data_IF_101573228981
#
_entry.id   IF_101573228981
#
_cell.length_a   1.000
_cell.length_b   1.000
_cell.length_c   1.000
_cell.angle_alpha   90.00
_cell.angle_beta   90.00
_cell.angle_gamma   90.00
#
_symmetry.space_group_name_H-M   'P 1'
#
loop_
_entity.id
_entity.type
_entity.pdbx_description
1 polymer ?
#
# COMPACT_ATOMS: atom_id res chain seq x y z
N UNK A 1 11.28 22.94 59.79
CA UNK A 1 10.64 21.86 58.93
C UNK A 1 10.35 23.07 57.28
N UNK A 2 10.90 24.21 57.51
CA UNK A 2 10.88 25.20 56.12
C UNK A 2 11.54 24.73 55.20
N UNK A 3 13.12 24.10 55.46
CA UNK A 3 14.05 23.38 54.29
C UNK A 3 13.17 22.19 53.66
N UNK A 4 12.78 21.44 54.06
CA UNK A 4 11.95 20.36 53.66
C UNK A 4 11.27 20.41 52.06
N UNK A 5 10.57 21.93 52.52
CA UNK A 5 9.32 21.93 51.48
C UNK A 5 10.00 22.93 50.23
N UNK A 6 11.41 23.39 50.23
CA UNK A 6 11.91 24.00 49.06
C UNK A 6 12.32 22.59 48.25
N UNK A 7 12.90 21.91 48.57
CA UNK A 7 13.63 20.09 47.71
C UNK A 7 12.49 19.74 47.68
N UNK A 8 10.88 19.93 47.99
CA UNK A 8 9.95 18.88 47.33
C UNK A 8 9.67 19.82 45.65
N UNK A 9 9.64 21.42 45.84
CA UNK A 9 8.75 22.42 45.16
C UNK A 9 10.56 22.21 44.01
N UNK A 10 11.52 22.14 44.55
CA UNK A 10 12.32 21.94 43.12
C UNK A 10 12.56 20.56 42.06
N UNK A 11 12.41 19.39 42.75
CA UNK A 11 12.20 18.42 42.79
C UNK A 11 11.26 18.06 41.63
N UNK A 12 9.58 18.47 42.35
CA UNK A 12 8.71 18.95 41.02
C UNK A 12 8.49 19.53 39.56
N UNK A 13 9.52 21.08 39.95
CA UNK A 13 10.30 21.92 38.63
C UNK A 13 10.66 21.57 37.92
N UNK A 14 11.95 20.41 38.65
CA UNK A 14 12.51 19.09 37.97
C UNK A 14 12.13 18.21 36.67
N UNK A 15 11.08 17.41 37.07
CA UNK A 15 10.15 16.51 36.93
C UNK A 15 9.34 16.72 36.10
N UNK A 16 8.56 18.17 35.61
CA UNK A 16 8.37 19.02 34.72
C UNK A 16 9.04 19.52 33.71
N UNK A 17 9.91 19.90 34.15
CA UNK A 17 10.70 20.19 33.24
C UNK A 17 11.64 18.45 32.03
N UNK A 18 11.65 17.90 32.86
CA UNK A 18 11.86 16.51 32.19
C UNK A 18 10.94 16.16 31.13
N UNK A 19 9.90 16.56 32.00
CA UNK A 19 8.48 15.32 30.80
C UNK A 19 7.97 16.72 29.59
N UNK A 20 8.67 18.26 29.88
CA UNK A 20 8.47 18.81 28.39
C UNK A 20 10.01 18.97 27.57
N UNK A 21 10.66 17.94 28.24
CA UNK A 21 11.86 17.90 27.29
C UNK A 21 11.94 16.59 26.55
N UNK A 22 10.66 15.96 26.67
CA UNK A 22 10.99 14.18 25.71
C UNK A 22 9.66 14.05 25.37
N UNK A 23 8.47 15.35 25.05
CA UNK A 23 7.65 15.35 23.64
C UNK A 23 8.90 15.56 22.66
N UNK A 24 9.39 15.00 22.30
CA UNK A 24 10.33 14.79 20.76
C UNK A 24 9.13 15.64 20.09
N UNK A 25 9.68 16.78 19.28
CA UNK A 25 8.74 17.17 18.38
C UNK A 25 8.44 16.58 17.15
N UNK A 26 7.22 15.54 16.97
CA UNK A 26 7.04 14.67 16.10
C UNK A 26 7.77 14.87 14.96
N UNK A 27 9.07 14.38 13.96
CA UNK A 27 9.41 14.80 13.36
C UNK A 27 8.65 15.00 11.91
N UNK A 28 8.07 16.27 11.14
CA UNK A 28 6.82 16.21 10.24
C UNK A 28 7.32 15.39 9.03
N UNK A 29 6.98 14.22 8.80
CA UNK A 29 7.33 13.69 8.25
C UNK A 29 7.11 14.54 6.46
N UNK A 30 7.81 15.09 5.84
CA UNK A 30 7.78 15.43 4.91
C UNK A 30 8.39 15.02 3.35
N UNK A 31 8.90 13.52 3.09
CA UNK A 31 9.02 12.91 2.19
C UNK A 31 8.56 11.31 2.29
N UNK A 32 8.89 10.85 1.16
CA UNK A 32 8.57 9.17 0.65
C UNK A 32 9.63 8.14 1.77
N UNK A 33 10.82 8.54 1.74
CA UNK A 33 11.29 8.41 2.69
C UNK A 33 11.72 8.34 4.14
N UNK A 34 10.88 9.34 4.72
CA UNK A 34 10.11 9.84 5.91
C UNK A 34 9.00 8.50 6.08
N UNK A 35 8.24 8.98 5.30
CA UNK A 35 6.79 8.44 5.14
C UNK A 35 7.09 6.54 5.57
N UNK A 36 7.99 5.91 4.71
CA UNK A 36 8.21 4.84 4.66
C UNK A 36 9.23 4.25 5.71
N UNK A 37 9.88 5.31 6.60
CA UNK A 37 11.07 5.19 7.39
C UNK A 37 10.49 3.91 8.60
N UNK A 38 11.34 2.79 8.96
CA UNK A 38 11.00 2.03 9.77
C UNK A 38 9.95 0.46 9.04
N UNK A 39 9.00 0.97 8.45
CA UNK A 39 8.20 0.14 7.75
C UNK A 39 8.97 -1.11 7.08
N UNK A 40 8.73 -2.26 7.21
CA UNK A 40 9.37 -3.46 6.87
C UNK A 40 7.54 -4.38 6.50
N UNK A 41 7.67 -4.54 5.12
CA UNK A 41 6.10 -5.20 4.69
C UNK A 41 6.47 -6.87 4.81
N UNK A 42 7.61 -7.44 5.58
CA UNK A 42 7.64 -8.63 5.34
C UNK A 42 7.51 -8.96 7.32
N UNK A 43 7.85 -7.76 7.89
CA UNK A 43 8.24 -8.31 9.48
C UNK A 43 6.77 -8.88 9.60
N UNK A 44 5.89 -8.06 9.89
CA UNK A 44 4.60 -9.22 10.53
C UNK A 44 3.74 -10.13 10.43
N UNK A 45 3.20 -10.83 10.73
CA UNK A 45 2.58 -12.31 10.25
C UNK A 45 1.65 -12.28 9.18
N UNK A 46 1.24 -12.78 7.66
CA UNK A 46 -0.16 -11.82 6.97
C UNK A 46 -1.44 -13.06 7.17
N UNK A 47 -1.14 -13.87 8.65
CA UNK A 47 -2.21 -14.71 8.94
C UNK A 47 -3.12 -15.14 7.61
N UNK A 48 -2.53 -15.88 7.26
CA UNK A 48 -3.40 -16.08 5.57
C UNK A 48 -4.83 -17.02 6.03
N UNK A 49 -5.96 -16.55 5.20
CA UNK A 49 -7.32 -17.41 5.58
C UNK A 49 -7.68 -18.05 3.79
N UNK A 50 -7.63 -19.32 3.79
CA UNK A 50 -7.82 -19.39 2.27
C UNK A 50 -10.00 -19.23 2.70
N UNK A 51 -10.19 -19.06 1.48
CA UNK A 51 -11.57 -18.99 1.29
C UNK A 51 -12.18 -19.59 0.35
N UNK A 52 -11.22 -19.49 -0.62
CA UNK A 52 -11.87 -20.77 -2.13
C UNK A 52 -10.48 -21.04 -2.58
N UNK A 53 -10.56 -22.47 -2.98
CA UNK A 53 -9.27 -22.97 -4.02
C UNK A 53 -9.78 -23.42 -4.77
N UNK A 54 -9.10 -23.88 -6.41
CA UNK A 54 -9.56 -23.82 -7.57
C UNK A 54 -8.48 -24.55 -8.45
N UNK A 55 -8.54 -25.73 -9.12
CA UNK A 55 -7.74 -26.08 -10.21
C UNK A 55 -8.67 -25.57 -11.25
N UNK A 56 -7.89 -25.02 -12.89
CA UNK A 56 -8.44 -24.90 -13.94
C UNK A 56 -7.72 -25.40 -15.22
N UNK A 57 -6.49 -26.13 -14.81
CA UNK A 57 -5.79 -27.28 -15.69
C UNK A 57 -4.75 -26.14 -16.49
N UNK A 58 -4.77 -24.56 -15.98
CA UNK A 58 -3.82 -23.48 -16.51
C UNK A 58 -2.22 -23.64 -15.05
N UNK A 59 -3.50 -23.42 -13.96
CA UNK A 59 -3.17 -23.41 -12.05
C UNK A 59 -3.78 -23.85 -11.52
N UNK A 60 -3.43 -23.62 -10.44
CA UNK A 60 -4.23 -23.36 -8.85
C UNK A 60 -3.82 -22.23 -8.43
N UNK A 61 -5.27 -21.64 -8.16
CA UNK A 61 -6.28 -20.58 -7.86
C UNK A 61 -6.99 -20.85 -6.43
N UNK A 62 -6.43 -19.37 -5.50
CA UNK A 62 -6.95 -19.46 -4.16
C UNK A 62 -7.64 -17.95 -4.18
N UNK A 63 -8.89 -17.98 -3.56
CA UNK A 63 -9.29 -16.63 -2.69
C UNK A 63 -8.77 -16.51 -1.59
N UNK A 64 -8.81 -15.35 -0.69
CA UNK A 64 -8.12 -15.29 -0.03
C UNK A 64 -8.10 -14.15 1.05
N UNK A 65 -7.99 -14.09 2.59
CA UNK A 65 -7.80 -12.90 3.53
C UNK A 65 -6.28 -12.85 3.70
N UNK A 66 -6.04 -12.28 4.33
CA UNK A 66 -4.49 -11.78 4.94
C UNK A 66 -4.71 -10.15 5.78
N UNK A 67 -3.61 -10.72 6.58
CA UNK A 67 -3.09 -9.13 7.81
C UNK A 67 -2.75 -8.61 6.75
N UNK A 68 -3.13 -6.88 6.22
CA UNK A 68 -2.21 -6.14 6.01
C UNK A 68 -1.49 -5.16 6.81
N UNK A 69 -2.18 -4.57 8.03
CA UNK A 69 -1.94 -3.90 9.20
C UNK A 69 -2.57 -4.43 10.30
N UNK A 70 -2.45 -3.96 11.25
CA UNK A 70 -3.04 -3.99 12.78
C UNK A 70 -2.99 -2.72 13.30
N UNK A 71 -4.07 -2.09 13.33
CA UNK A 71 -4.20 -0.68 13.97
C UNK A 71 -5.27 -0.81 15.31
N UNK A 72 -4.72 0.02 16.50
CA UNK A 72 -5.73 0.15 17.99
C UNK A 72 -6.14 -1.52 18.15
N UNK A 73 -5.04 -2.73 17.54
CA UNK A 73 -5.10 -4.01 17.98
C UNK A 73 -6.18 -4.75 17.02
N UNK A 74 -6.68 -3.67 15.89
CA UNK A 74 -7.90 -4.82 14.99
C UNK A 74 -6.91 -4.57 13.84
N UNK A 75 -6.92 -5.86 13.06
CA UNK A 75 -6.49 -6.02 12.05
C UNK A 75 -7.04 -5.50 10.56
N UNK A 76 -6.57 -5.00 9.66
CA UNK A 76 -6.97 -4.83 8.23
C UNK A 76 -6.74 -6.16 7.56
N UNK A 77 -8.60 -6.92 7.35
CA UNK A 77 -8.20 -7.96 6.70
C UNK A 77 -8.44 -7.99 5.00
N UNK A 78 -7.27 -7.81 4.06
CA UNK A 78 -7.44 -7.79 3.09
C UNK A 78 -7.59 -8.90 2.21
N UNK A 79 -8.65 -8.58 1.17
CA UNK A 79 -9.06 -9.59 0.58
C UNK A 79 -8.03 -9.62 -0.76
N UNK A 80 -7.93 -11.02 -1.13
CA UNK A 80 -6.90 -11.28 -2.49
C UNK A 80 -7.42 -12.50 -3.10
N UNK A 81 -6.72 -12.47 -4.18
CA UNK A 81 -7.09 -13.93 -4.97
C UNK A 81 -5.58 -13.76 -5.67
N UNK A 82 -4.91 -15.32 -5.86
CA UNK A 82 -3.65 -15.85 -6.29
C UNK A 82 -3.78 -16.82 -7.00
N UNK A 83 -3.05 -16.71 -8.29
CA UNK A 83 -2.49 -18.05 -9.03
C UNK A 83 -1.15 -18.37 -9.29
N UNK A 84 -1.13 -19.75 -9.61
CA UNK A 84 0.10 -20.08 -9.98
C UNK A 84 0.60 -21.20 -10.63
N UNK A 85 0.97 -21.17 -11.53
CA UNK A 85 1.20 -22.04 -13.03
C UNK A 85 1.13 -23.80 -12.31
N UNK A 86 0.20 -24.63 -12.78
CA UNK A 86 0.32 -26.12 -12.77
C UNK A 86 1.79 -26.46 -12.42
N UNK A 87 2.03 -27.64 -11.61
CA UNK A 87 3.23 -27.77 -11.41
C UNK A 87 3.94 -29.09 -12.93
N UNK A 88 2.88 -29.65 -13.35
CA UNK A 88 3.30 -30.53 -14.28
C UNK A 88 2.78 -30.03 -15.44
N UNK A 89 2.14 -28.31 -15.92
CA UNK A 89 1.43 -28.46 -16.61
C UNK A 89 2.66 -27.03 -17.88
N UNK A 90 2.50 -27.23 -19.17
CA UNK A 90 2.98 -26.20 -20.15
C UNK A 90 4.10 -25.11 -19.79
N UNK A 91 3.98 -24.90 -18.92
CA UNK A 91 4.49 -23.49 -18.16
C UNK A 91 5.66 -23.82 -16.87
N UNK A 92 5.42 -25.38 -16.58
CA UNK A 92 6.15 -25.47 -15.46
C UNK A 92 7.65 -25.37 -14.95
N UNK A 93 8.03 -24.55 -14.27
CA UNK A 93 9.39 -23.98 -13.85
C UNK A 93 9.53 -24.42 -12.32
N UNK A 94 11.57 -24.60 -11.82
CA UNK A 94 11.24 -24.39 -11.22
C UNK A 94 11.33 -23.06 -9.73
N UNK A 95 11.39 -22.31 -10.50
CA UNK A 95 11.43 -20.66 -9.99
C UNK A 95 10.51 -19.87 -11.12
N UNK A 96 9.31 -19.40 -10.83
CA UNK A 96 8.67 -18.44 -11.56
C UNK A 96 8.54 -16.87 -11.10
N UNK A 97 8.26 -15.96 -12.00
CA UNK A 97 8.48 -14.89 -12.06
C UNK A 97 7.18 -14.65 -11.54
N UNK A 98 7.02 -13.39 -10.71
CA UNK A 98 5.66 -12.64 -9.88
C UNK A 98 5.31 -11.60 -10.73
N UNK A 99 3.97 -11.18 -10.52
CA UNK A 99 3.50 -10.22 -10.79
C UNK A 99 2.09 -9.79 -9.66
N UNK A 100 2.69 -8.46 -9.41
CA UNK A 100 0.98 -8.16 -9.01
C UNK A 100 0.44 -7.15 -9.46
N UNK A 101 -0.84 -7.34 -9.64
CA UNK A 101 -1.71 -6.87 -10.05
C UNK A 101 -2.64 -5.77 -9.25
N UNK A 102 -2.43 -4.24 -9.65
CA UNK A 102 -3.29 -3.50 -8.84
C UNK A 102 -4.57 -2.69 -9.18
N UNK A 103 -5.42 -2.83 -8.73
CA UNK A 103 -6.97 -2.71 -9.87
C UNK A 103 -7.05 -0.95 -9.29
N UNK A 104 -8.20 -0.82 -10.97
CA UNK A 104 -8.71 1.00 -10.91
C UNK A 104 -9.89 0.71 -9.50
N UNK A 105 -9.55 2.03 -8.87
CA UNK A 105 -10.74 2.80 -8.26
C UNK A 105 -12.37 2.04 -7.92
N UNK A 106 -12.79 1.95 -7.57
CA UNK A 106 -14.22 1.16 -7.29
C UNK A 106 -14.66 -0.25 -7.86
N UNK A 107 -13.27 -0.87 -8.31
CA UNK A 107 -12.91 -2.55 -8.84
C UNK A 107 -12.50 -2.81 -7.34
N UNK A 108 -12.54 -4.19 -7.80
CA UNK A 108 -11.84 -5.84 -6.36
C UNK A 108 -11.13 -6.57 -7.13
N UNK A 109 -10.48 -7.30 -6.55
CA UNK A 109 -9.45 -8.69 -7.06
C UNK A 109 -9.44 -9.04 -7.98
N UNK A 110 -9.38 -9.51 -9.37
CA UNK A 110 -9.72 -9.86 -10.69
C UNK A 110 -8.75 -11.13 -10.43
N UNK A 111 -9.70 -12.37 -10.68
CA UNK A 111 -9.40 -13.19 -11.24
C UNK A 111 -8.93 -13.89 -12.27
N UNK A 112 -9.84 -12.84 -13.49
CA UNK A 112 -9.06 -12.81 -14.82
C UNK A 112 -8.03 -12.35 -15.51
N UNK A 113 -7.38 -11.48 -14.16
CA UNK A 113 -5.89 -10.80 -14.56
C UNK A 113 -5.13 -11.82 -14.02
N UNK A 114 -5.22 -12.54 -13.13
CA UNK A 114 -4.67 -13.54 -12.33
C UNK A 114 -4.22 -15.19 -12.97
N UNK A 115 -5.53 -15.25 -14.27
CA UNK A 115 -5.63 -16.53 -14.99
C UNK A 115 -4.64 -16.00 -16.05
N UNK A 116 -4.76 -14.92 -16.68
CA UNK A 116 -3.96 -14.16 -17.67
C UNK A 116 -2.63 -14.62 -17.44
N UNK A 117 -2.17 -13.61 -16.61
CA UNK A 117 -0.50 -14.25 -15.56
C UNK A 117 -0.40 -15.34 -15.91
N UNK A 118 -1.19 -16.41 -15.04
CA UNK A 118 -0.66 -17.61 -14.68
C UNK A 118 -0.52 -18.40 -16.24
N UNK A 119 -1.58 -18.20 -17.02
CA UNK A 119 -1.23 -18.83 -18.71
C UNK A 119 0.24 -18.52 -19.21
N UNK A 120 1.09 -17.35 -18.58
CA UNK A 120 1.85 -17.34 -19.19
C UNK A 120 3.12 -17.48 -18.68
N UNK A 121 3.20 -18.21 -17.54
CA UNK A 121 3.52 -18.91 -16.47
C UNK A 121 4.47 -17.93 -15.25
N UNK A 122 2.85 -16.83 -14.98
CA UNK A 122 3.50 -16.01 -13.57
C UNK A 122 2.78 -16.64 -12.59
N UNK A 123 3.50 -16.28 -11.22
CA UNK A 123 2.69 -16.16 -10.24
C UNK A 123 1.85 -15.10 -10.29
N UNK A 124 0.49 -15.25 -9.96
CA UNK A 124 0.16 -13.40 -9.72
C UNK A 124 -0.75 -13.28 -8.54
N UNK A 125 -0.68 -12.19 -8.09
CA UNK A 125 -1.46 -11.94 -7.17
C UNK A 125 -2.09 -10.50 -7.43
N UNK A 126 -3.85 -10.77 -7.27
CA UNK A 126 -4.80 -9.61 -7.03
C UNK A 126 -4.96 -9.32 -5.45
N UNK A 127 -5.82 -7.82 -5.68
CA UNK A 127 -5.80 -7.96 -4.05
C UNK A 127 -7.27 -6.71 -4.26
N UNK A 128 -7.63 -6.49 -3.28
CA UNK A 128 -8.93 -5.37 -3.07
C UNK A 128 -8.24 -4.61 -1.92
N UNK A 129 -8.23 -3.10 -2.74
CA UNK A 129 -7.86 -1.98 -1.62
C UNK A 129 -9.27 -1.29 -1.37
N UNK A 130 -9.88 -1.52 -2.30
CA UNK A 130 -11.10 -0.21 -2.34
C UNK A 130 -12.46 -0.24 -1.19
N UNK A 131 -12.20 -1.95 -0.25
CA UNK A 131 -13.18 -2.34 0.64
C UNK A 131 -14.40 -2.67 0.60
N UNK A 132 -15.43 -2.07 1.26
CA UNK A 132 -16.90 -3.01 0.98
C UNK A 132 -17.63 -1.93 0.29
N UNK A 133 -18.38 -2.50 -0.65
CA UNK A 133 -19.30 -1.74 -1.73
C UNK A 133 -20.43 -2.62 -1.69
N UNK A 134 -21.86 -2.52 -1.93
CA UNK A 134 -23.20 -3.02 -1.92
C UNK A 134 -23.43 -3.98 -3.27
N UNK A 135 -22.13 -4.28 -3.54
CA UNK A 135 -22.40 -5.82 -5.12
C UNK A 135 -21.38 -6.95 -4.50
N UNK A 136 -20.76 -6.71 -3.35
CA UNK A 136 -19.34 -7.47 -3.28
C UNK A 136 -19.84 -8.51 -2.47
N UNK A 137 -19.47 -9.45 -2.50
CA UNK A 137 -19.26 -11.10 -1.31
C UNK A 137 -18.49 -10.89 -0.30
N UNK A 138 -16.77 -10.17 -1.31
CA UNK A 138 -15.81 -10.75 -0.68
C UNK A 138 -15.02 -9.33 -0.98
N UNK A 139 -14.49 -8.80 0.14
CA UNK A 139 -13.64 -6.95 0.35
C UNK A 139 -12.65 -6.77 1.41
N UNK A 140 -11.69 -6.21 1.19
CA UNK A 140 -11.39 -5.96 2.31
C UNK A 140 -11.82 -4.67 3.27
N UNK A 141 -11.44 -5.61 4.57
CA UNK A 141 -12.13 -5.08 6.07
C UNK A 141 -11.05 -4.30 6.40
N UNK A 142 -11.39 -3.05 6.37
CA UNK A 142 -10.04 -1.52 6.85
C UNK A 142 -10.41 -1.49 8.03
N UNK A 143 -11.19 -2.19 8.98
CA UNK A 143 -11.04 -2.68 10.65
C UNK A 143 -11.37 -1.10 11.08
N UNK A 144 -10.64 -0.41 12.10
CA UNK A 144 -10.97 1.02 12.59
C UNK A 144 -10.32 2.02 11.44
N UNK A 145 -9.97 1.76 10.48
CA UNK A 145 -9.46 2.86 9.27
C UNK A 145 -10.51 2.83 8.16
N UNK A 146 -12.08 3.11 8.88
CA UNK A 146 -13.25 3.45 8.02
C UNK A 146 -13.02 4.05 6.60
N UNK A 147 -12.04 5.80 6.91
CA UNK A 147 -11.71 6.19 5.81
C UNK A 147 -10.71 5.54 4.87
N UNK A 148 -10.22 4.75 5.13
CA UNK A 148 -9.45 4.03 3.53
C UNK A 148 -10.83 2.84 2.81
N UNK A 149 -11.73 2.76 3.45
CA UNK A 149 -12.47 2.26 2.35
C UNK A 149 -12.97 3.30 1.47
N UNK A 150 -12.83 3.39 0.08
CA UNK A 150 -12.77 4.08 -1.14
C UNK A 150 -14.01 4.91 -1.07
N UNK A 151 -15.04 4.09 -0.90
CA UNK A 151 -16.05 4.95 -0.75
C UNK A 151 -16.81 5.78 -0.31
N UNK A 152 -15.96 5.92 1.33
CA UNK A 152 -15.85 7.04 2.20
C UNK A 152 -14.66 7.80 1.96
N UNK A 153 -13.80 7.45 1.85
CA UNK A 153 -12.01 8.02 1.45
C UNK A 153 -11.77 9.66 1.17
N UNK A 154 -12.86 10.05 0.86
CA UNK A 154 -12.59 11.63 0.44
C UNK A 154 -12.24 12.19 -0.34
N UNK A 155 -11.52 11.11 -1.37
CA UNK A 155 -10.27 11.52 -2.54
C UNK A 155 -9.07 10.84 -1.55
N UNK A 156 -8.79 10.39 -0.39
CA UNK A 156 -8.13 9.54 0.66
C UNK A 156 -6.57 10.57 1.08
N UNK A 157 -6.93 12.16 0.75
CA UNK A 157 -5.74 13.05 1.44
C UNK A 157 -5.43 13.50 2.23
N UNK A 158 -5.89 13.05 3.20
CA UNK A 158 -6.22 13.46 5.02
C UNK A 158 -4.92 13.02 5.67
N UNK A 159 -3.56 14.01 6.28
CA UNK A 159 -3.07 14.06 6.22
C UNK A 159 -2.31 14.03 7.98
N UNK A 160 -3.50 14.63 8.09
CA UNK A 160 -3.37 15.13 9.98
C UNK A 160 -3.73 13.94 10.68
N UNK A 161 -3.27 13.86 12.03
CA UNK A 161 -1.79 14.10 12.13
C UNK A 161 -0.55 14.61 11.35
N UNK A 162 -0.45 13.23 10.81
CA UNK A 162 0.77 13.22 9.97
C UNK A 162 0.58 12.43 8.72
N UNK A 163 1.26 12.63 7.63
CA UNK A 163 0.81 12.00 6.25
C UNK A 163 0.45 10.45 6.66
N UNK A 164 1.05 9.83 7.28
CA UNK A 164 0.69 8.49 7.49
C UNK A 164 -1.25 7.91 7.34
N UNK A 165 -1.67 9.30 7.73
CA UNK A 165 -3.14 9.14 8.08
C UNK A 165 -3.73 8.83 6.20
N UNK A 166 -2.79 9.34 5.78
CA UNK A 166 -3.70 9.08 3.95
C UNK A 166 -4.18 8.02 3.96
N UNK A 167 -4.97 7.56 2.99
CA UNK A 167 -5.87 6.11 2.34
C UNK A 167 -4.70 6.03 1.51
N UNK A 168 -4.34 6.57 0.90
CA UNK A 168 -3.34 6.46 -0.13
C UNK A 168 -1.63 6.05 0.33
N UNK A 169 -1.28 6.13 1.72
CA UNK A 169 -0.19 5.66 2.46
C UNK A 169 -1.25 3.92 2.90
N UNK A 170 -2.24 4.01 3.37
CA UNK A 170 -2.82 2.80 3.74
C UNK A 170 -2.82 1.61 2.73
N UNK A 171 -3.56 1.99 1.62
CA UNK A 171 -3.46 1.43 0.31
C UNK A 171 -2.46 1.12 -0.32
N UNK A 172 -1.47 1.84 -0.52
CA UNK A 172 0.15 1.42 -0.95
C UNK A 172 0.72 0.17 0.39
N UNK A 173 0.41 0.24 1.39
CA UNK A 173 0.78 -0.60 2.59
C UNK A 173 0.29 -1.72 2.20
N UNK A 174 -0.64 -1.97 2.10
CA UNK A 174 -1.46 -3.42 1.76
C UNK A 174 -0.94 -3.83 0.66
N UNK A 175 -0.72 -2.88 -0.49
CA UNK A 175 -0.09 -3.40 -1.54
C UNK A 175 1.20 -4.19 -1.90
N UNK A 176 1.72 -3.31 -0.65
CA UNK A 176 3.37 -4.01 -0.77
C UNK A 176 3.31 -5.12 0.51
N UNK A 177 2.04 -5.54 1.36
CA UNK A 177 2.06 -6.41 2.30
C UNK A 177 1.60 -8.22 1.29
N UNK A 178 0.34 -7.36 -0.47
CA UNK A 178 0.26 -7.93 -1.44
C UNK A 178 1.54 -8.55 -2.01
N UNK A 179 2.32 -7.69 -2.28
CA UNK A 179 3.99 -8.35 -2.86
C UNK A 179 4.64 -9.07 -1.72
N UNK A 180 4.49 -9.29 -0.12
CA UNK A 180 5.11 -10.15 0.73
C UNK A 180 4.23 -11.58 0.34
N UNK A 181 2.87 -11.65 0.16
CA UNK A 181 1.52 -12.75 -0.10
C UNK A 181 2.18 -13.32 -1.16
N UNK A 182 3.16 -12.82 -2.45
CA UNK A 182 3.24 -13.02 -3.32
C UNK A 182 4.72 -13.71 -3.02
N UNK A 183 5.63 -12.88 -3.04
CA UNK A 183 6.87 -13.34 -2.48
C UNK A 183 6.96 -14.24 -1.67
N UNK A 184 5.90 -14.94 -0.55
CA UNK A 184 5.81 -16.11 0.04
C UNK A 184 5.85 -17.30 -0.68
N UNK A 185 5.32 -17.79 -1.85
CA UNK A 185 5.01 -18.26 -2.41
C UNK A 185 6.59 -19.18 -3.09
N UNK A 186 7.10 -20.65 -2.25
CA UNK A 186 8.22 -20.88 -2.49
C UNK A 186 8.89 -20.68 -4.06
N UNK A 187 7.88 -20.95 -4.63
CA UNK A 187 8.22 -21.32 -6.42
C UNK A 187 8.26 -20.07 -7.17
N UNK A 188 7.92 -18.62 -6.24
CA UNK A 188 8.04 -17.61 -6.68
C UNK A 188 9.90 -16.97 -6.42
N UNK A 189 10.20 -16.42 -7.87
CA UNK A 189 11.59 -15.64 -7.55
C UNK A 189 11.18 -14.31 -7.63
N UNK A 190 11.86 -13.95 -6.48
CA UNK A 190 11.94 -12.92 -5.41
C UNK A 190 12.56 -11.73 -6.38
N UNK A 191 13.36 -12.36 -7.01
CA UNK A 191 14.44 -10.95 -7.80
C UNK A 191 13.55 -10.65 -9.37
N UNK A 192 12.51 -11.70 -9.87
CA UNK A 192 11.56 -11.17 -10.99
C UNK A 192 10.38 -10.93 -10.86
N UNK A 193 9.73 -9.69 -9.79
CA UNK A 193 8.47 -9.62 -9.13
C UNK A 193 8.46 -8.55 -9.80
N UNK A 194 7.48 -8.25 -11.00
CA UNK A 194 6.63 -7.05 -11.76
C UNK A 194 5.62 -6.33 -11.16
N UNK A 195 4.78 -5.33 -11.19
CA UNK A 195 3.37 -4.51 -10.97
C UNK A 195 3.15 -3.84 -11.79
N UNK A 196 1.67 -3.88 -12.30
CA UNK A 196 0.85 -3.12 -12.94
C UNK A 196 0.02 -2.87 -12.50
N UNK A 197 -0.68 -1.42 -12.40
CA UNK A 197 -1.78 -1.41 -12.18
C UNK A 197 -3.04 -0.07 -13.40
N UNK A 198 -4.19 0.17 -12.47
CA UNK A 198 -4.29 0.36 -13.57
C UNK A 198 -5.58 2.28 -12.81
N UNK A 199 -5.71 2.99 -13.38
CA UNK A 199 -6.05 4.55 -12.83
C UNK A 199 -5.82 4.64 -11.67
N UNK A 200 -6.16 4.43 -10.32
CA UNK A 200 -6.05 4.46 -9.02
C UNK A 200 -5.42 3.67 -8.68
N UNK A 201 -5.19 2.20 -9.66
CA UNK A 201 -3.72 1.18 -9.09
C UNK A 201 -2.65 1.81 -10.07
N UNK A 202 -2.57 2.06 -11.38
CA UNK A 202 -1.67 3.04 -11.84
C UNK A 202 -1.03 4.03 -10.78
N UNK A 203 -1.34 4.78 -10.56
CA UNK A 203 -0.88 5.67 -9.41
C UNK A 203 -0.21 5.14 -7.94
N UNK A 204 -0.98 3.53 -7.28
CA UNK A 204 -0.21 3.05 -6.65
C UNK A 204 1.00 2.62 -6.75
N UNK A 205 0.96 2.25 -8.40
CA UNK A 205 2.73 1.59 -8.75
C UNK A 205 3.16 2.57 -8.43
N UNK A 206 3.09 4.35 -8.57
CA UNK A 206 4.56 4.93 -8.61
C UNK A 206 4.65 4.57 -6.97
N UNK A 207 4.16 4.85 -6.16
CA UNK A 207 3.88 4.59 -4.76
C UNK A 207 4.57 3.48 -4.33
N UNK A 208 3.90 2.28 -4.71
CA UNK A 208 4.98 0.75 -4.48
C UNK A 208 6.11 0.89 -4.82
N UNK A 209 6.44 0.72 -6.05
CA UNK A 209 7.60 1.06 -7.00
C UNK A 209 8.91 1.82 -6.47
N UNK A 210 8.18 2.68 -5.69
CA UNK A 210 9.18 4.15 -5.84
C UNK A 210 9.42 3.74 -3.83
N UNK A 211 8.51 3.02 -3.11
CA UNK A 211 8.97 2.50 -2.04
C UNK A 211 9.21 0.80 -1.65
N UNK A 212 8.91 0.19 -2.44
CA UNK A 212 9.26 -1.49 -2.09
C UNK A 212 10.32 -1.63 -3.21
N UNK A 213 11.40 -2.10 -2.92
CA UNK A 213 12.89 -2.49 -3.76
C UNK A 213 12.75 -4.19 -4.38
N UNK A 214 11.79 -4.62 -3.77
CA UNK A 214 11.41 -5.91 -4.28
C UNK A 214 10.71 -5.65 -5.72
N UNK A 215 10.38 -4.61 -6.21
CA UNK A 215 9.73 -4.28 -7.43
C UNK A 215 10.86 -4.30 -8.31
N UNK A 216 10.64 -5.22 -9.46
CA UNK A 216 11.62 -5.52 -10.76
C UNK A 216 11.55 -4.92 -11.68
N UNK A 217 9.86 -4.58 -12.22
CA UNK A 217 9.68 -3.82 -13.15
C UNK A 217 8.42 -3.06 -13.16
N UNK A 218 7.77 -1.48 -13.45
CA UNK A 218 6.73 -0.83 -13.10
C UNK A 218 5.84 -1.19 -14.59
N UNK A 219 4.50 -0.77 -14.27
CA UNK A 219 3.53 -0.69 -15.51
C UNK A 219 2.30 0.11 -15.24
N UNK A 220 2.36 1.41 -15.08
CA UNK A 220 1.03 2.03 -14.43
C UNK A 220 0.32 2.84 -16.03
N UNK A 221 -0.68 1.78 -16.08
CA UNK A 221 -1.69 2.19 -16.66
C UNK A 221 -2.89 3.49 -16.44
N UNK A 222 -2.64 4.60 -17.21
CA UNK A 222 -3.79 5.62 -17.11
C UNK A 222 -3.60 6.30 -15.62
N UNK A 223 -2.28 5.79 -14.85
CA UNK A 223 -2.62 6.37 -13.52
C UNK A 223 -0.88 7.43 -13.65
N UNK A 224 -1.16 8.63 -13.05
CA UNK A 224 -0.05 9.68 -12.64
C UNK A 224 -0.14 10.26 -11.66
N UNK A 225 0.98 10.79 -11.84
CA UNK A 225 1.01 12.20 -10.58
C UNK A 225 0.50 13.35 -11.12
N UNK A 226 0.43 14.45 -10.22
CA UNK A 226 0.14 15.77 -10.58
C UNK A 226 -1.16 16.40 -10.47
N UNK A 227 -2.18 15.42 -10.48
CA UNK A 227 -3.80 15.20 -10.68
C UNK A 227 -3.77 16.22 -9.33
N UNK A 228 -2.98 17.24 -8.82
CA UNK A 228 -3.48 18.60 -7.98
C UNK A 228 -2.24 19.46 -8.08
N UNK A 229 -1.83 19.80 -9.19
CA UNK A 229 -0.93 20.49 -9.57
C UNK A 229 -1.02 22.12 -9.61
N UNK A 230 -0.88 22.58 -9.07
CA UNK A 230 -1.23 24.09 -8.45
C UNK A 230 -0.93 25.15 -9.75
N UNK A 231 -0.05 24.80 -11.02
CA UNK A 231 -0.28 25.31 -12.38
C UNK A 231 -1.02 25.26 -13.16
N UNK A 232 -1.87 23.62 -12.50
CA UNK A 232 -3.29 23.32 -13.62
C UNK A 232 -4.34 24.23 -13.30
N UNK A 233 -4.13 25.03 -12.48
CA UNK A 233 -5.56 25.95 -11.92
C UNK A 233 -5.96 26.49 -12.96
N UNK A 234 -5.86 27.07 -13.70
CA UNK A 234 -6.46 27.62 -15.36
C UNK A 234 -7.44 26.28 -15.59
N UNK A 235 -7.22 25.49 -15.20
CA UNK A 235 -8.21 24.01 -15.79
C UNK A 235 -9.24 23.77 -14.47
N UNK A 236 -9.41 24.96 -13.41
CA UNK A 236 -10.51 24.01 -12.54
C UNK A 236 -10.13 23.41 -11.08
N UNK A 237 -8.65 22.81 -11.38
CA UNK A 237 -7.79 22.65 -9.79
C UNK A 237 -8.14 23.09 -8.97
N UNK A 238 -8.04 22.62 -7.69
CA UNK A 238 -8.41 23.36 -6.41
C UNK A 238 -7.06 24.45 -5.73
N UNK A 239 -7.24 24.95 -4.81
CA UNK A 239 -6.66 25.73 -4.14
C UNK A 239 -5.45 25.06 -3.45
N UNK A 240 -4.28 25.50 -3.62
CA UNK A 240 -3.35 24.46 -3.18
C UNK A 240 -3.62 25.09 -0.95
N UNK A 241 -3.60 23.90 -0.36
CA UNK A 241 -4.04 23.99 0.96
C UNK A 241 -2.60 23.34 1.34
N UNK A 242 -2.15 24.29 2.99
CA UNK A 242 -0.90 23.53 3.16
C UNK A 242 -0.88 21.86 3.44
N UNK A 243 -1.88 21.22 4.05
CA UNK A 243 -2.16 19.75 3.77
C UNK A 243 -2.12 19.22 2.37
N UNK A 244 -2.91 19.72 1.25
CA UNK A 244 -2.62 19.48 0.15
C UNK A 244 -0.83 19.26 -0.61
N UNK A 245 -0.04 20.55 -0.08
CA UNK A 245 1.46 20.25 -0.42
C UNK A 245 1.88 19.46 0.39
N UNK A 246 1.94 19.22 1.43
CA UNK A 246 2.02 18.06 2.21
C UNK A 246 1.88 16.61 2.24
N UNK A 247 0.79 16.25 1.61
CA UNK A 247 0.24 15.13 0.78
C UNK A 247 1.04 14.95 -0.36
N UNK A 248 0.97 16.33 -1.36
CA UNK A 248 2.13 16.35 -2.61
C UNK A 248 3.39 15.57 -2.36
N UNK A 249 3.85 16.62 -1.59
CA UNK A 249 5.73 16.09 -0.69
C UNK A 249 5.61 14.69 -0.69
N UNK A 250 5.12 14.28 0.81
CA UNK A 250 5.27 12.91 1.51
C UNK A 250 4.48 11.58 0.95
N UNK A 251 3.50 11.66 0.05
CA UNK A 251 2.56 10.36 -0.10
C UNK A 251 2.35 10.45 -1.81
N UNK A 252 2.15 11.43 -2.63
CA UNK A 252 1.76 11.37 -4.09
C UNK A 252 2.44 10.46 -4.86
N UNK A 253 2.10 10.10 -6.18
CA UNK A 253 2.91 9.47 -7.13
C UNK A 253 4.17 10.30 -7.95
N UNK A 254 3.59 11.90 -8.30
CA UNK A 254 5.00 12.38 -8.18
C UNK A 254 6.21 12.27 -6.92
N UNK A 255 6.08 12.35 -6.09
CA UNK A 255 6.83 12.58 -4.73
C UNK A 255 8.11 11.36 -4.75
N UNK A 256 7.32 9.98 -5.07
CA UNK A 256 7.79 8.65 -5.47
C UNK A 256 8.51 8.19 -6.89
N UNK A 257 8.20 9.03 -7.07
CA UNK A 257 9.03 8.94 -8.73
C UNK A 257 10.43 8.96 -8.96
N UNK A 258 11.09 10.18 -7.52
CA UNK A 258 12.69 9.74 -8.13
C UNK A 258 13.51 9.03 -7.45
N UNK A 259 12.43 7.74 -6.73
CA UNK A 259 13.08 6.61 -5.73
C UNK A 259 13.08 5.27 -6.28
N UNK A 260 12.17 5.63 -7.64
CA UNK A 260 11.94 4.06 -8.42
C UNK A 260 13.28 3.81 -9.42
N UNK A 261 13.71 2.65 -8.66
CA UNK A 261 15.17 2.49 -9.40
C UNK A 261 15.44 0.99 -10.67
N UNK A 262 14.20 0.26 -10.92
CA UNK A 262 13.24 -0.38 -11.64
C UNK A 262 13.21 0.11 -13.37
N UNK A 263 12.92 -0.76 -14.14
CA UNK A 263 12.40 -0.15 -15.30
C UNK A 263 10.65 0.35 -15.50
N UNK A 264 10.34 2.01 -16.08
CA UNK A 264 9.03 1.86 -15.76
C UNK A 264 8.54 1.58 -17.03
N UNK A 265 7.43 1.34 -17.28
CA UNK A 265 6.57 1.22 -18.87
C UNK A 265 5.21 2.02 -18.72
N UNK A 266 5.33 3.25 -19.06
CA UNK A 266 4.05 4.19 -18.82
C UNK A 266 3.39 4.17 -19.46
N UNK A 267 1.95 3.49 -20.02
CA UNK A 267 0.78 3.22 -20.99
C UNK A 267 -0.41 4.43 -20.50
N UNK A 268 -0.45 5.58 -21.58
CA UNK A 268 -1.20 6.47 -21.14
C UNK A 268 -2.23 7.59 -22.57
N UNK A 269 -3.02 7.53 -22.41
CA UNK A 269 -3.77 8.40 -23.70
C UNK A 269 -3.36 9.73 -23.40
N UNK A 270 -3.33 10.28 -24.75
CA UNK A 270 -3.31 11.94 -25.28
C UNK A 270 -4.39 12.69 -24.91
#
# INVERSE_FOLDING_TARGET
>A
MLTRKILLAALVLWSRLSFHLAAAAERTITSPSELWQGFDAEREPLEQQIATQFDDGAGHFETLFFTGEVVDGKAVRVYAIRGTPAADGPQARERIPGILHIHGGGQTASLEWVKFWVRRGYACVSFDFCGHWENRDNFTDWGTLDHCNMATAEGGLQVSPTPRRSSWYHWALVARRALTLLANDPRVDRERIGIFGVSVGGTLCWIVAGSDPRVRAVAPIYGCGYSHDGSKRAWGFDELTPELELWQQAVSAEAHAPYIRCPVMLLNAT
#
